data_IF_019195267457
#
_entry.id   IF_019195267457
#
_cell.length_a   1.000
_cell.length_b   1.000
_cell.length_c   1.000
_cell.angle_alpha   90.00
_cell.angle_beta   90.00
_cell.angle_gamma   90.00
#
_symmetry.space_group_name_H-M   'P 1'
#
loop_
_entity.id
_entity.type
_entity.pdbx_description
1 polymer ?
#
# COMPACT_ATOMS: atom_id res chain seq x y z
N UNK A 1 6.59 -42.97 -4.64
CA UNK A 1 5.91 -41.26 -5.75
C UNK A 1 4.26 -41.41 -5.62
N UNK A 2 3.40 -42.50 -5.64
CA UNK A 2 2.40 -41.67 -6.18
C UNK A 2 1.68 -41.18 -4.67
N UNK A 3 1.95 -41.45 -3.27
CA UNK A 3 2.35 -41.21 -2.09
C UNK A 3 2.11 -39.55 -2.11
N UNK A 4 3.38 -39.15 -2.59
CA UNK A 4 4.35 -38.10 -2.87
C UNK A 4 3.26 -36.73 -3.62
N UNK A 5 3.10 -37.57 -5.02
CA UNK A 5 1.93 -36.83 -5.72
C UNK A 5 0.33 -36.20 -5.22
N UNK A 6 0.44 -37.46 -4.48
CA UNK A 6 -1.11 -37.30 -3.35
C UNK A 6 -0.96 -36.25 -2.64
N UNK A 7 0.17 -36.24 -1.76
CA UNK A 7 0.31 -35.28 -0.59
C UNK A 7 0.31 -33.86 -1.08
N UNK A 8 1.20 -34.07 -2.84
CA UNK A 8 1.65 -32.31 -3.01
C UNK A 8 0.06 -31.61 -3.51
N UNK A 9 -1.02 -32.70 -3.64
CA UNK A 9 -2.17 -32.30 -4.89
C UNK A 9 -3.20 -31.81 -3.77
N UNK A 10 -2.66 -32.44 -2.55
CA UNK A 10 -3.85 -31.87 -1.27
C UNK A 10 -3.11 -30.51 -1.20
N UNK A 11 -1.79 -29.96 -0.97
CA UNK A 11 -0.62 -29.26 -0.70
C UNK A 11 -1.70 -28.22 -1.82
N UNK A 12 -1.98 -28.66 -2.87
CA UNK A 12 -1.93 -27.35 -3.80
C UNK A 12 -3.38 -27.22 -3.82
N UNK A 13 -4.32 -27.98 -2.97
CA UNK A 13 -5.78 -28.01 -3.01
C UNK A 13 -6.21 -26.41 -1.99
N UNK A 14 -5.42 -27.11 -0.94
CA UNK A 14 -5.29 -26.59 0.08
C UNK A 14 -4.74 -24.63 0.24
N UNK A 15 -3.69 -24.81 -0.71
CA UNK A 15 -3.13 -23.22 -0.88
C UNK A 15 -4.78 -22.39 -1.99
N UNK A 16 -5.44 -23.41 -3.03
CA UNK A 16 -5.97 -22.60 -4.06
C UNK A 16 -7.36 -22.42 -3.21
N UNK A 17 -8.15 -23.50 -1.91
CA UNK A 17 -8.97 -23.28 -0.89
C UNK A 17 -8.71 -21.70 -0.32
N UNK A 18 -7.88 -21.44 0.26
CA UNK A 18 -7.30 -20.81 0.97
C UNK A 18 -7.68 -19.12 0.00
N UNK A 19 -6.68 -19.22 -1.17
CA UNK A 19 -6.15 -18.19 -2.22
C UNK A 19 -7.48 -17.91 -2.01
N UNK A 20 -8.86 -18.58 -2.59
CA UNK A 20 -10.20 -18.31 -2.96
C UNK A 20 -10.88 -17.64 -1.71
N UNK A 21 -10.52 -17.94 -0.42
CA UNK A 21 -11.43 -17.42 0.55
C UNK A 21 -10.69 -16.54 1.05
N UNK A 22 -9.50 -15.77 0.59
CA UNK A 22 -8.65 -14.75 0.53
C UNK A 22 -9.79 -13.62 -0.37
N UNK A 23 -9.65 -14.27 -1.30
CA UNK A 23 -10.22 -13.65 -2.52
C UNK A 23 -11.54 -12.98 -2.35
N UNK A 24 -12.71 -13.53 -1.36
CA UNK A 24 -13.84 -13.28 -1.36
C UNK A 24 -13.74 -12.45 -0.51
N UNK A 25 -12.85 -12.66 0.77
CA UNK A 25 -12.93 -11.77 2.04
C UNK A 25 -12.75 -10.24 1.68
N UNK A 26 -11.52 -10.22 0.67
CA UNK A 26 -11.03 -9.07 -0.22
C UNK A 26 -11.88 -7.89 -0.75
N UNK A 27 -12.73 -8.92 -1.25
CA UNK A 27 -14.34 -8.49 -2.23
C UNK A 27 -15.06 -7.56 -0.86
N UNK A 28 -15.06 -8.86 0.20
CA UNK A 28 -16.16 -8.34 0.98
C UNK A 28 -15.41 -6.89 2.13
N UNK A 29 -14.34 -6.66 2.47
CA UNK A 29 -13.09 -5.85 2.67
C UNK A 29 -13.85 -4.30 1.70
N UNK A 30 -13.56 -4.89 0.64
CA UNK A 30 -14.01 -3.94 -0.42
C UNK A 30 -14.86 -2.90 -0.69
N UNK A 31 -16.30 -4.02 -0.50
CA UNK A 31 -17.76 -3.51 -0.64
C UNK A 31 -17.97 -2.71 0.94
N UNK A 32 -17.42 -3.40 2.12
CA UNK A 32 -17.65 -2.18 3.11
C UNK A 32 -16.93 -1.56 3.40
N UNK A 33 -15.50 -0.84 2.57
CA UNK A 33 -14.97 0.19 2.24
C UNK A 33 -15.87 1.33 1.83
N UNK A 34 -16.42 0.86 0.37
CA UNK A 34 -17.52 1.77 -0.01
C UNK A 34 -18.55 2.26 0.66
N UNK A 35 -19.25 1.29 1.47
CA UNK A 35 -20.32 1.70 2.04
C UNK A 35 -19.93 2.77 3.45
N UNK A 36 -18.79 2.63 3.80
CA UNK A 36 -18.06 3.00 4.94
C UNK A 36 -18.06 4.79 4.26
N UNK A 37 -17.28 4.98 2.94
CA UNK A 37 -17.14 6.27 2.61
C UNK A 37 -18.37 7.18 1.77
N UNK A 38 -19.26 6.25 1.81
CA UNK A 38 -20.69 6.72 1.45
C UNK A 38 -21.42 7.29 2.78
N UNK A 39 -21.37 6.92 3.68
CA UNK A 39 -21.67 6.91 5.04
C UNK A 39 -20.90 8.14 5.74
N UNK A 40 -19.80 7.92 5.49
CA UNK A 40 -19.01 9.27 6.51
C UNK A 40 -19.04 10.34 5.87
N UNK A 41 -19.46 10.28 4.18
CA UNK A 41 -19.29 12.04 3.31
C UNK A 41 -21.05 12.03 3.67
N UNK A 42 -21.99 11.18 4.31
CA UNK A 42 -23.13 11.54 4.99
C UNK A 42 -22.66 12.31 6.37
N UNK A 43 -22.33 11.64 7.19
CA UNK A 43 -22.29 12.00 8.76
C UNK A 43 -21.33 13.48 8.53
N UNK A 44 -20.43 13.47 8.07
CA UNK A 44 -19.33 14.81 7.49
C UNK A 44 -20.66 16.07 7.63
N UNK A 45 -21.18 16.03 6.55
CA UNK A 45 -22.58 17.08 6.20
C UNK A 45 -23.25 17.52 7.41
N UNK A 46 -23.93 16.36 8.19
CA UNK A 46 -24.70 16.52 9.34
C UNK A 46 -23.86 17.03 10.27
N UNK A 47 -22.78 16.74 10.80
CA UNK A 47 -21.94 16.91 11.77
C UNK A 47 -21.44 18.42 11.49
N UNK A 48 -21.14 18.42 10.72
CA UNK A 48 -20.75 20.46 9.92
C UNK A 48 -22.42 20.77 10.15
N UNK A 49 -23.39 20.51 9.89
CA UNK A 49 -24.78 21.44 9.50
C UNK A 49 -25.04 21.33 11.60
N UNK A 50 -25.28 20.55 12.52
CA UNK A 50 -25.54 20.80 13.57
C UNK A 50 -24.34 21.25 14.85
N UNK A 51 -22.87 21.30 13.97
CA UNK A 51 -22.28 21.82 14.92
C UNK A 51 -21.44 20.81 15.87
N UNK A 52 -21.60 19.48 15.41
CA UNK A 52 -21.55 17.80 16.80
C UNK A 52 -19.94 17.88 15.99
N UNK A 53 -19.40 17.71 17.38
CA UNK A 53 -17.87 17.25 17.28
C UNK A 53 -17.82 15.63 17.50
N UNK A 54 -18.61 14.95 17.88
CA UNK A 54 -18.59 13.50 18.39
C UNK A 54 -20.05 13.05 18.48
N UNK A 55 -20.56 11.98 18.55
CA UNK A 55 -21.48 10.86 19.35
C UNK A 55 -21.50 9.77 19.45
N UNK A 56 -21.75 9.25 20.83
CA UNK A 56 -21.72 7.94 21.17
C UNK A 56 -23.06 7.35 20.98
N UNK A 57 -22.36 6.00 20.20
CA UNK A 57 -23.84 4.92 19.85
C UNK A 57 -24.37 4.48 21.35
N UNK A 58 -25.44 3.77 20.61
CA UNK A 58 -25.71 2.68 21.65
C UNK A 58 -25.30 1.72 22.28
N UNK A 59 -24.41 0.99 21.69
CA UNK A 59 -22.81 0.58 21.97
C UNK A 59 -21.98 0.69 22.60
N UNK A 60 -21.63 2.04 23.36
CA UNK A 60 -20.97 2.70 24.11
C UNK A 60 -20.07 3.19 23.31
N UNK A 61 -19.54 3.24 21.82
CA UNK A 61 -19.03 3.47 20.73
C UNK A 61 -18.72 4.99 20.38
N UNK A 62 -17.92 5.69 20.78
CA UNK A 62 -17.65 7.30 20.11
C UNK A 62 -17.50 7.32 19.04
N UNK A 63 -18.35 7.98 17.88
CA UNK A 63 -17.83 8.42 16.46
C UNK A 63 -17.38 10.03 16.79
N UNK A 64 -16.28 9.80 16.15
CA UNK A 64 -16.21 11.21 16.30
C UNK A 64 -15.31 11.86 15.19
N UNK A 65 -15.38 13.63 15.01
CA UNK A 65 -14.92 14.66 14.00
C UNK A 65 -13.26 14.28 14.11
N UNK A 66 -12.62 13.95 13.52
CA UNK A 66 -11.17 13.91 13.23
C UNK A 66 -10.20 14.78 12.00
N UNK A 67 -9.76 15.89 12.44
CA UNK A 67 -9.18 16.68 11.36
C UNK A 67 -7.73 16.02 11.33
N UNK A 68 -7.04 15.25 9.95
CA UNK A 68 -6.33 14.75 9.28
C UNK A 68 -5.63 16.30 8.28
N UNK A 69 -4.54 16.53 8.51
CA UNK A 69 -3.74 17.58 7.48
C UNK A 69 -2.77 16.68 6.14
N UNK A 70 -3.24 16.70 5.17
CA UNK A 70 -2.48 16.70 4.17
C UNK A 70 -1.68 17.52 3.88
N UNK A 71 -0.14 17.19 3.25
CA UNK A 71 0.48 17.83 2.24
C UNK A 71 1.62 17.64 1.38
N UNK A 72 1.55 18.12 -0.18
CA UNK A 72 2.16 17.29 -1.22
C UNK A 72 2.87 19.03 -1.89
N UNK A 73 3.84 18.64 -2.21
CA UNK A 73 4.73 19.18 -3.28
C UNK A 73 3.83 19.24 -4.56
N UNK A 74 3.53 20.82 -5.13
CA UNK A 74 2.93 20.72 -6.37
C UNK A 74 3.83 21.87 -7.33
N UNK A 75 3.72 21.94 -8.68
CA UNK A 75 4.45 22.72 -9.52
C UNK A 75 5.49 21.97 -9.64
N UNK A 76 6.83 23.22 -10.18
CA UNK A 76 7.80 22.58 -10.73
C UNK A 76 8.92 22.09 -9.35
N UNK A 77 9.29 20.75 -9.33
CA UNK A 77 9.99 19.80 -8.30
C UNK A 77 11.21 20.05 -8.14
N UNK A 78 12.21 20.90 -8.83
CA UNK A 78 13.61 21.37 -8.86
C UNK A 78 13.16 22.77 -7.96
N UNK A 79 12.19 23.94 -8.43
CA UNK A 79 12.27 24.88 -7.72
C UNK A 79 10.97 24.80 -6.51
N UNK A 80 10.63 23.46 -6.64
CA UNK A 80 10.13 23.48 -4.67
C UNK A 80 11.37 23.25 -3.70
N UNK A 81 12.13 22.15 -4.32
CA UNK A 81 13.28 22.08 -3.57
C UNK A 81 14.23 23.29 -3.26
N UNK A 82 14.39 23.73 -4.30
CA UNK A 82 15.45 25.09 -3.90
C UNK A 82 14.37 25.80 -3.03
N UNK A 83 13.25 26.16 -3.28
CA UNK A 83 12.34 26.97 -2.55
C UNK A 83 12.35 26.50 -0.61
N UNK A 84 12.67 25.20 -0.46
CA UNK A 84 12.69 24.66 0.87
C UNK A 84 14.51 24.81 1.21
N UNK A 85 15.05 24.71 0.65
CA UNK A 85 16.51 25.42 0.59
C UNK A 85 17.03 26.32 1.13
N UNK A 86 15.79 26.98 0.73
CA UNK A 86 15.97 28.85 0.88
C UNK A 86 15.13 29.40 2.09
N UNK A 87 14.31 28.66 2.47
CA UNK A 87 13.49 28.62 3.47
C UNK A 87 14.20 28.11 4.85
N UNK A 88 15.48 27.50 4.90
CA UNK A 88 16.27 26.62 6.48
C UNK A 88 15.54 25.59 6.33
N UNK A 89 14.85 25.37 5.46
CA UNK A 89 14.22 23.28 5.47
C UNK A 89 14.91 22.69 5.09
N UNK A 90 16.68 22.63 4.41
CA UNK A 90 16.92 21.70 4.04
C UNK A 90 17.37 20.24 3.91
N UNK A 91 16.85 20.26 5.46
CA UNK A 91 16.83 18.66 5.73
C UNK A 91 15.60 17.92 6.11
N UNK A 92 14.57 18.96 5.09
CA UNK A 92 13.59 17.98 4.27
C UNK A 92 13.63 17.53 3.02
N UNK A 93 14.98 17.96 2.40
CA UNK A 93 15.17 17.16 1.28
C UNK A 93 15.83 16.37 1.42
N UNK A 94 15.60 14.94 0.43
CA UNK A 94 16.46 14.05 0.84
C UNK A 94 16.35 13.31 -0.60
N UNK A 95 17.53 13.04 -1.13
CA UNK A 95 18.36 12.29 -2.43
C UNK A 95 17.30 10.49 -2.78
N UNK A 96 17.33 10.27 -2.96
CA UNK A 96 17.01 9.10 -3.53
C UNK A 96 16.84 7.94 -4.40
N UNK A 97 16.64 6.99 -4.72
CA UNK A 97 16.79 6.32 -5.60
C UNK A 97 15.69 5.38 -5.80
N UNK A 98 14.75 5.64 -7.11
CA UNK A 98 13.68 4.97 -7.28
C UNK A 98 14.00 3.70 -7.11
N UNK A 99 13.09 3.13 -6.28
CA UNK A 99 12.81 1.38 -6.46
C UNK A 99 12.34 0.97 -7.47
N UNK A 100 11.73 0.63 -8.00
CA UNK A 100 11.10 0.80 -9.64
C UNK A 100 11.92 0.79 -10.26
N UNK A 101 13.04 1.77 -11.08
CA UNK A 101 14.06 1.94 -11.85
C UNK A 101 14.90 1.42 -11.35
N UNK A 102 15.12 1.11 -9.94
CA UNK A 102 16.30 0.11 -10.05
C UNK A 102 15.40 -1.30 -10.02
N UNK A 103 15.18 -1.90 -9.73
CA UNK A 103 14.12 -2.97 -10.25
C UNK A 103 14.88 -3.52 -11.70
N UNK A 104 14.00 -2.31 -12.42
CA UNK A 104 14.27 -2.75 -14.09
C UNK A 104 15.40 -2.64 -14.36
N UNK A 105 16.45 -1.85 -13.47
CA UNK A 105 18.05 -1.76 -14.20
C UNK A 105 18.49 -3.13 -13.59
N UNK A 106 18.55 -3.61 -12.60
CA UNK A 106 19.36 -4.81 -12.15
C UNK A 106 18.69 -5.91 -12.94
N UNK A 107 16.91 -6.11 -13.12
CA UNK A 107 16.48 -6.94 -14.41
C UNK A 107 17.57 -7.17 -15.71
N UNK A 108 17.56 -5.53 -16.42
CA UNK A 108 18.21 -5.61 -17.77
C UNK A 108 19.70 -5.76 -17.82
N UNK A 109 20.23 -5.83 -16.38
CA UNK A 109 21.70 -6.32 -16.17
C UNK A 109 21.90 -7.56 -15.89
N UNK A 110 21.07 -8.24 -16.32
CA UNK A 110 20.84 -9.62 -15.76
C UNK A 110 21.35 -10.10 -14.41
N UNK A 111 21.11 -9.37 -13.57
CA UNK A 111 21.87 -9.08 -11.87
C UNK A 111 23.65 -8.88 -11.88
N UNK A 112 24.01 -8.55 -13.30
CA UNK A 112 25.59 -8.17 -13.18
C UNK A 112 25.52 -6.65 -13.19
N UNK A 113 25.92 -6.23 -12.12
CA UNK A 113 26.00 -4.69 -12.02
C UNK A 113 27.03 -4.28 -11.80
N UNK A 114 27.30 -2.44 -11.65
CA UNK A 114 28.43 -1.83 -12.14
C UNK A 114 29.82 -2.23 -10.53
N UNK A 115 30.86 -2.43 -10.63
CA UNK A 115 31.53 -2.54 -9.72
C UNK A 115 31.29 -1.87 -8.60
N UNK A 116 31.43 -0.12 -9.07
CA UNK A 116 31.15 0.58 -7.87
C UNK A 116 29.86 0.62 -7.25
N UNK A 117 28.62 -0.07 -8.08
CA UNK A 117 27.28 -0.33 -7.10
C UNK A 117 27.14 -1.34 -6.05
N UNK A 118 27.64 -2.42 -6.61
CA UNK A 118 27.69 -4.24 -5.95
C UNK A 118 27.80 -3.59 -4.65
N UNK A 119 28.35 -3.26 -3.72
CA UNK A 119 28.63 -2.88 -2.71
C UNK A 119 27.48 -2.44 -1.40
N UNK A 120 26.28 -1.59 -2.60
CA UNK A 120 25.08 -0.39 -1.89
C UNK A 120 24.03 -1.61 -2.32
N UNK A 121 24.12 -2.61 -3.15
CA UNK A 121 22.76 -3.24 -4.07
C UNK A 121 22.58 -4.23 -3.34
N UNK A 122 21.65 -5.02 -2.95
CA UNK A 122 21.46 -6.27 -2.38
C UNK A 122 20.44 -6.75 -3.27
N UNK A 123 20.66 -7.57 -4.00
CA UNK A 123 19.44 -8.26 -5.14
C UNK A 123 19.00 -9.69 -4.25
N UNK A 124 17.60 -9.88 -4.31
CA UNK A 124 17.41 -10.98 -3.54
C UNK A 124 16.11 -11.37 -4.57
N UNK A 125 16.43 -12.88 -5.17
CA UNK A 125 14.97 -13.55 -5.87
C UNK A 125 14.44 -14.11 -5.05
N UNK A 126 13.08 -13.24 -5.79
CA UNK A 126 12.08 -14.50 -4.44
C UNK A 126 10.93 -14.90 -5.37
N UNK A 127 10.58 -16.49 -5.17
CA UNK A 127 9.63 -17.15 -5.71
C UNK A 127 8.30 -16.88 -4.96
N UNK A 128 7.20 -16.65 -5.89
CA UNK A 128 5.95 -16.48 -5.10
C UNK A 128 5.00 -17.95 -6.01
N UNK A 129 4.45 -18.64 -5.27
CA UNK A 129 2.89 -19.11 -5.86
C UNK A 129 1.76 -18.43 -6.49
N UNK A 130 1.24 -18.18 -6.91
CA UNK A 130 0.13 -17.44 -7.80
C UNK A 130 -0.66 -18.72 -8.44
N UNK A 131 -2.19 -18.69 -8.02
CA UNK A 131 -3.61 -18.98 -9.11
C UNK A 131 -3.74 -18.38 -9.56
N UNK A 132 -4.40 -18.91 -10.93
CA UNK A 132 -5.21 -18.18 -12.23
C UNK A 132 -6.43 -19.17 -12.53
N UNK A 133 -7.78 -18.24 -13.28
CA UNK A 133 -8.38 -18.71 -12.99
C UNK A 133 -8.21 -19.21 -14.66
N UNK A 134 -9.18 -20.25 -15.22
CA UNK A 134 -8.74 -20.76 -16.44
C UNK A 134 -10.59 -20.15 -17.56
#
# INVERSE_FOLDING_TARGET
MIQTEALLSGLVTEYAELTEQRRKLEAEVKRLATDLAAREEVLLEEFAQYGIQNIKTSAGQTVYLNREIFAKLVGDHEEALDAFRTAGLGDFVKESVNSQTLRAYVREMDEVLPEGLQPYIDVTEVFRMRMRSN
#
